data_IF_198146149897
#
_entry.id   IF_198146149897
#
_cell.length_a   1.000
_cell.length_b   1.000
_cell.length_c   1.000
_cell.angle_alpha   90.00
_cell.angle_beta   90.00
_cell.angle_gamma   90.00
#
_symmetry.space_group_name_H-M   'P 1'
#
loop_
_entity.id
_entity.type
_entity.pdbx_description
1 polymer ?
#
# COMPACT_ATOMS: atom_id res chain seq x y z
N UNK A 1 22.03 27.06 -4.31
CA UNK A 1 21.40 25.74 -3.78
C UNK A 1 20.05 25.38 -4.18
N UNK A 2 19.82 24.03 -5.39
CA UNK A 2 18.53 24.12 -5.37
C UNK A 2 18.32 22.89 -4.15
N UNK A 3 16.45 23.12 -4.15
CA UNK A 3 16.85 22.24 -2.81
C UNK A 3 16.68 20.54 -3.43
N UNK A 4 17.39 19.89 -2.48
CA UNK A 4 17.30 18.25 -2.76
C UNK A 4 16.02 17.44 -2.80
N UNK A 5 16.13 16.87 -3.83
CA UNK A 5 14.39 15.63 -3.60
C UNK A 5 14.10 15.01 -2.81
N UNK A 6 13.19 15.76 -1.69
CA UNK A 6 13.02 15.03 -0.82
C UNK A 6 12.28 13.35 -1.24
N UNK A 7 12.70 12.79 -1.12
CA UNK A 7 11.61 11.44 -0.69
C UNK A 7 10.33 11.72 -0.59
N UNK A 8 9.83 11.22 -1.65
CA UNK A 8 7.61 11.44 -1.01
C UNK A 8 7.76 10.34 -0.40
N UNK A 9 7.42 10.29 0.80
CA UNK A 9 7.17 9.37 2.25
C UNK A 9 5.35 9.53 2.30
N UNK A 10 5.33 7.95 1.63
CA UNK A 10 4.06 7.61 2.13
C UNK A 10 3.75 6.60 3.63
N UNK A 11 2.59 7.24 4.26
CA UNK A 11 2.50 6.13 5.58
C UNK A 11 1.09 5.95 5.75
N UNK A 12 1.23 4.07 5.71
CA UNK A 12 -0.18 3.12 5.98
C UNK A 12 -0.20 3.53 7.33
N UNK A 13 -1.63 4.49 7.76
CA UNK A 13 -2.41 4.33 9.36
C UNK A 13 -3.77 3.09 9.02
N UNK A 14 -4.21 2.82 10.28
CA UNK A 14 -4.94 2.00 10.95
C UNK A 14 -6.44 3.01 11.51
N UNK A 15 -6.95 3.47 10.49
CA UNK A 15 -8.10 4.33 11.29
C UNK A 15 -7.95 5.78 10.94
N UNK A 16 -8.58 6.59 11.44
CA UNK A 16 -8.64 8.34 10.92
C UNK A 16 -7.67 8.86 12.03
N UNK A 17 -7.43 8.66 13.29
CA UNK A 17 -7.39 9.20 14.31
C UNK A 17 -5.65 9.41 14.16
N UNK A 18 -4.86 8.42 13.28
CA UNK A 18 -3.26 8.63 13.02
C UNK A 18 -3.18 9.45 12.18
N UNK A 19 -4.00 10.01 11.32
CA UNK A 19 -3.68 10.62 10.06
C UNK A 19 -2.63 12.11 10.38
N UNK A 20 -3.77 13.03 11.07
CA UNK A 20 -2.99 14.61 11.43
C UNK A 20 -1.65 14.19 12.06
N UNK A 21 -1.23 13.45 12.62
CA UNK A 21 0.08 12.54 13.38
C UNK A 21 1.13 12.48 12.33
N UNK A 22 0.79 11.99 11.70
CA UNK A 22 1.45 11.25 10.21
C UNK A 22 1.72 12.63 9.45
N UNK A 23 1.28 13.52 9.14
CA UNK A 23 1.19 14.58 8.31
C UNK A 23 1.90 15.53 9.15
N UNK A 24 1.71 15.84 10.64
CA UNK A 24 2.63 16.57 11.02
C UNK A 24 3.92 16.09 11.27
N UNK A 25 4.60 14.91 10.83
CA UNK A 25 5.97 14.13 10.92
C UNK A 25 5.88 14.14 9.97
N UNK A 26 5.67 15.03 8.77
CA UNK A 26 5.86 14.99 7.12
C UNK A 26 5.46 13.61 6.41
N UNK A 27 4.88 13.14 6.40
CA UNK A 27 3.98 12.26 5.36
C UNK A 27 3.45 13.17 4.07
N UNK A 28 4.01 12.69 3.41
CA UNK A 28 3.50 13.17 1.91
C UNK A 28 2.36 12.56 1.14
N UNK A 29 2.21 11.45 1.70
CA UNK A 29 0.54 10.46 1.51
C UNK A 29 0.32 9.71 2.86
N UNK A 30 -1.11 9.38 2.43
CA UNK A 30 -1.65 8.38 3.43
C UNK A 30 -1.93 7.23 2.48
N UNK A 31 -1.88 5.81 3.17
CA UNK A 31 -2.65 5.17 2.96
C UNK A 31 -3.74 4.45 4.11
N UNK A 32 -5.41 4.72 3.76
CA UNK A 32 -6.21 4.48 4.53
C UNK A 32 -6.13 2.55 4.92
N UNK A 33 -6.08 2.40 5.96
CA UNK A 33 -6.56 1.26 6.20
C UNK A 33 -7.66 0.91 7.34
N UNK A 34 -8.17 0.19 7.84
CA UNK A 34 -9.41 -0.16 8.64
C UNK A 34 -8.74 0.25 10.08
N UNK A 35 -9.47 0.42 11.00
CA UNK A 35 -9.14 0.24 11.98
C UNK A 35 -9.15 -0.97 13.46
N UNK A 36 -7.71 -1.17 13.54
CA UNK A 36 -8.23 -2.18 13.94
C UNK A 36 -7.78 -3.24 13.20
N UNK A 37 -7.28 -3.29 11.80
CA UNK A 37 -6.77 -4.14 10.54
C UNK A 37 -4.97 -4.60 10.72
N UNK A 38 -4.70 -3.78 11.75
CA UNK A 38 -2.77 -3.93 11.47
C UNK A 38 -2.14 -5.02 11.63
N UNK A 39 -2.95 -6.28 12.55
CA UNK A 39 -2.66 -7.64 12.88
C UNK A 39 -3.27 -8.33 11.54
N UNK A 40 -3.87 -8.15 10.30
CA UNK A 40 -3.95 -8.63 9.28
C UNK A 40 -3.78 -7.89 8.44
N UNK A 41 -2.99 -6.78 8.43
CA UNK A 41 -2.11 -6.36 7.24
C UNK A 41 -2.79 -5.37 6.15
N UNK A 42 -3.57 -4.78 6.70
CA UNK A 42 -4.74 -3.63 6.91
C UNK A 42 -5.74 -4.62 5.78
N UNK A 43 -7.05 -4.20 5.64
CA UNK A 43 -8.08 -4.28 5.02
C UNK A 43 -8.97 -3.08 4.83
N UNK A 44 -9.70 -3.16 4.26
CA UNK A 44 -10.46 -2.26 3.56
C UNK A 44 -11.29 -1.15 4.83
N UNK A 45 -10.77 -0.03 4.59
CA UNK A 45 -11.51 1.02 5.54
C UNK A 45 -13.17 1.12 5.11
N UNK A 46 -13.78 2.00 6.35
CA UNK A 46 -15.28 2.24 5.99
C UNK A 46 -15.47 4.21 5.36
N UNK A 47 -16.33 4.12 4.72
CA UNK A 47 -16.42 5.33 4.10
C UNK A 47 -16.74 6.73 5.27
N UNK A 48 -16.86 5.92 6.59
CA UNK A 48 -17.32 6.65 7.74
C UNK A 48 -15.62 6.75 8.07
N UNK A 49 -15.18 5.98 8.16
CA UNK A 49 -13.58 6.49 8.64
C UNK A 49 -12.63 7.18 7.86
N UNK A 50 -12.97 6.82 6.33
CA UNK A 50 -12.86 8.32 5.21
C UNK A 50 -13.01 9.48 5.64
N UNK A 51 -14.57 9.11 5.67
CA UNK A 51 -15.02 10.99 6.20
C UNK A 51 -14.77 11.71 7.56
N UNK A 52 -14.22 10.87 8.46
CA UNK A 52 -13.73 11.12 9.75
C UNK A 52 -12.06 11.60 9.40
N UNK A 53 -11.39 11.23 8.59
CA UNK A 53 -9.99 11.18 8.42
C UNK A 53 -9.79 12.44 7.65
N UNK A 54 -10.75 12.93 6.38
CA UNK A 54 -10.87 13.85 5.67
C UNK A 54 -11.13 15.04 6.70
N UNK A 55 -12.11 15.60 7.35
CA UNK A 55 -12.69 16.17 8.18
C UNK A 55 -11.59 16.28 9.31
N UNK A 56 -10.67 15.53 10.19
CA UNK A 56 -9.58 15.72 10.52
C UNK A 56 -8.15 16.38 9.71
N UNK A 57 -8.34 16.29 8.66
CA UNK A 57 -6.89 17.10 7.74
C UNK A 57 -7.28 17.85 7.30
N UNK A 58 -8.69 18.66 7.28
CA UNK A 58 -9.03 19.99 6.88
C UNK A 58 -8.66 21.29 7.48
N UNK A 59 -7.66 22.34 7.10
CA UNK A 59 -7.44 23.04 7.94
C UNK A 59 -8.64 24.11 8.59
N UNK A 60 -9.23 23.86 9.62
CA UNK A 60 -10.34 25.25 10.28
C UNK A 60 -9.34 26.47 9.71
N UNK A 61 -10.20 27.94 9.08
CA UNK A 61 -9.90 28.55 9.03
C UNK A 61 -9.95 29.78 10.38
N UNK A 62 -9.03 29.29 10.95
CA UNK A 62 -8.66 30.33 12.49
C UNK A 62 -7.45 31.11 12.20
N UNK A 63 -7.55 32.71 11.91
CA UNK A 63 -6.87 33.64 12.05
C UNK A 63 -5.48 33.95 11.81
N UNK A 64 -5.19 34.68 11.07
CA UNK A 64 -4.08 35.55 11.19
C UNK A 64 -2.47 35.55 11.04
N UNK A 65 -1.95 34.48 10.11
CA UNK A 65 -0.71 35.02 10.23
C UNK A 65 -0.89 34.67 8.31
N UNK A 66 0.18 36.18 8.02
CA UNK A 66 0.99 36.21 7.02
C UNK A 66 1.29 35.16 5.46
N UNK A 67 0.70 35.44 4.39
CA UNK A 67 0.69 34.60 3.21
C UNK A 67 2.06 34.94 2.80
N UNK A 68 3.00 33.40 3.24
CA UNK A 68 4.06 33.29 2.51
C UNK A 68 4.28 31.92 2.33
N UNK A 69 3.36 31.31 2.07
CA UNK A 69 3.64 30.01 1.12
C UNK A 69 2.52 29.83 0.27
N UNK A 70 2.16 30.22 -1.33
CA UNK A 70 0.85 29.48 -2.44
C UNK A 70 0.22 28.35 -2.23
N UNK A 71 0.89 27.55 -2.05
CA UNK A 71 0.84 25.93 -2.01
C UNK A 71 0.48 25.08 -1.20
N UNK A 72 0.34 25.19 0.21
CA UNK A 72 0.26 24.65 1.64
C UNK A 72 -1.61 24.53 1.92
N UNK A 73 -2.36 24.84 1.21
CA UNK A 73 -4.23 24.88 1.78
C UNK A 73 -4.26 23.61 1.34
N UNK A 74 -3.76 22.80 0.37
CA UNK A 74 -4.47 21.37 0.49
C UNK A 74 -3.77 19.95 1.36
N UNK A 75 -4.77 19.14 1.59
CA UNK A 75 -4.02 18.19 2.00
C UNK A 75 -3.60 16.88 1.51
N UNK A 76 -2.88 16.35 2.38
CA UNK A 76 -1.94 15.16 1.71
C UNK A 76 -2.84 13.87 0.66
N UNK A 77 -2.42 13.59 -0.26
CA UNK A 77 -3.44 12.63 -0.74
C UNK A 77 -3.91 11.42 -0.56
N UNK A 78 -4.91 10.70 0.21
CA UNK A 78 -4.79 9.66 0.46
C UNK A 78 -5.18 8.39 -0.56
N UNK A 79 -4.94 6.95 -0.21
CA UNK A 79 -4.74 5.81 -0.64
C UNK A 79 -5.52 4.78 -0.03
N UNK A 80 -6.62 4.56 -0.61
CA UNK A 80 -7.68 3.27 0.03
C UNK A 80 -7.10 2.25 -0.24
N UNK A 81 -6.96 1.60 0.85
CA UNK A 81 -6.70 -0.33 1.34
C UNK A 81 -7.94 -0.59 0.17
N UNK A 82 -7.49 -1.81 -0.80
CA UNK A 82 -8.96 -2.97 -1.18
C UNK A 82 -8.81 -3.75 -1.11
N UNK A 83 -8.91 -4.66 0.02
CA UNK A 83 -8.52 -6.05 0.48
C UNK A 83 -9.62 -6.64 1.93
N UNK A 84 -10.59 -7.23 1.01
CA UNK A 84 -11.66 -7.55 1.99
C UNK A 84 -11.59 -8.47 2.83
N UNK A 85 -10.01 -9.34 3.18
CA UNK A 85 -9.73 -9.91 4.59
C UNK A 85 -8.47 -9.69 4.86
N UNK A 86 -8.41 -10.55 5.74
CA UNK A 86 -6.83 -10.51 6.51
C UNK A 86 -6.15 -12.03 5.52
N UNK A 87 -5.25 -12.47 6.36
CA UNK A 87 -4.58 -14.37 5.61
C UNK A 87 -5.72 -14.90 6.09
N UNK A 88 -5.77 -16.07 5.37
CA UNK A 88 -6.38 -17.22 5.48
C UNK A 88 -6.36 -17.22 7.32
N UNK A 89 -6.84 -18.13 8.05
CA UNK A 89 -6.49 -18.33 9.01
C UNK A 89 -5.54 -19.45 9.08
N UNK A 90 -4.32 -19.58 9.54
CA UNK A 90 -3.30 -20.76 9.68
C UNK A 90 -4.11 -21.67 10.29
N UNK A 91 -4.36 -22.75 10.19
CA UNK A 91 -4.85 -23.88 11.02
C UNK A 91 -3.95 -24.29 11.93
N UNK A 92 -3.92 -24.06 12.93
CA UNK A 92 -2.96 -24.61 14.38
C UNK A 92 -3.99 -25.96 14.58
N UNK A 93 -3.17 -27.40 14.36
CA UNK A 93 -3.86 -28.21 14.83
C UNK A 93 -3.80 -28.34 16.41
N UNK A 94 -4.30 -27.99 17.15
CA UNK A 94 -3.95 -27.61 18.51
C UNK A 94 -4.40 -29.21 18.80
N UNK A 95 -3.40 -30.21 18.82
CA UNK A 95 -4.07 -31.83 19.49
C UNK A 95 -4.60 -31.35 21.14
N UNK A 96 -5.69 -30.92 21.21
CA UNK A 96 -6.47 -31.22 22.77
C UNK A 96 -6.26 -32.21 23.24
N UNK A 97 -5.12 -32.60 24.03
CA UNK A 97 -5.22 -33.51 25.24
C UNK A 97 -5.58 -33.40 26.55
N UNK A 98 -6.69 -33.39 26.80
CA UNK A 98 -7.63 -33.36 28.14
C UNK A 98 -6.27 -33.85 29.09
N UNK A 99 -6.00 -33.26 30.25
CA UNK A 99 -5.62 -34.10 31.47
C UNK A 99 -5.45 -32.89 32.63
N UNK A 100 -6.53 -33.01 33.39
CA UNK A 100 -6.81 -32.44 34.71
C UNK A 100 -5.65 -32.21 35.61
N UNK A 101 -4.98 -31.06 35.82
CA UNK A 101 -4.81 -30.69 37.78
C UNK A 101 -2.84 -30.88 37.56
N UNK A 102 -2.32 -29.76 38.06
CA UNK A 102 -1.92 -29.22 39.26
C UNK A 102 -0.68 -28.66 38.90
N UNK A 103 0.03 -27.49 39.44
CA UNK A 103 0.90 -26.36 39.04
C UNK A 103 2.54 -26.82 39.66
N UNK A 104 3.25 -27.07 38.70
CA UNK A 104 4.72 -26.47 39.00
C UNK A 104 6.03 -26.08 37.60
N UNK A 105 6.75 -25.52 37.98
CA UNK A 105 8.26 -25.53 37.52
C UNK A 105 8.02 -24.92 35.73
N UNK A 106 8.68 -23.33 35.82
CA UNK A 106 9.70 -22.64 35.16
C UNK A 106 10.32 -23.46 33.84
N UNK A 107 9.97 -23.24 33.23
CA UNK A 107 11.34 -23.12 31.84
C UNK A 107 10.59 -21.92 31.04
N UNK A 108 12.42 -21.21 30.78
CA UNK A 108 12.93 -20.44 30.32
C UNK A 108 11.84 -19.79 28.07
N UNK A 109 12.48 -18.64 27.77
CA UNK A 109 11.90 -18.69 26.50
C UNK A 109 12.34 -19.01 25.84
N UNK A 110 12.08 -19.91 24.57
CA UNK A 110 12.59 -20.44 23.74
C UNK A 110 12.29 -20.02 22.58
N UNK A 111 12.83 -18.83 21.94
CA UNK A 111 12.60 -18.19 20.59
C UNK A 111 11.91 -19.46 19.68
N UNK A 112 10.74 -19.23 19.18
CA UNK A 112 10.34 -19.49 17.67
C UNK A 112 10.09 -17.95 17.17
N UNK A 113 10.59 -18.16 16.12
CA UNK A 113 10.72 -17.52 14.77
C UNK A 113 9.29 -16.85 14.90
N UNK A 114 8.87 -15.84 14.14
CA UNK A 114 7.70 -15.51 13.44
C UNK A 114 7.46 -16.35 12.03
N UNK A 115 6.51 -16.94 12.11
CA UNK A 115 6.27 -17.79 11.13
C UNK A 115 4.78 -16.69 11.02
N UNK A 116 5.48 -16.23 9.66
CA UNK A 116 4.50 -15.08 8.89
C UNK A 116 3.54 -16.20 7.85
N UNK A 117 2.08 -15.64 8.67
CA UNK A 117 1.46 -16.51 7.81
C UNK A 117 0.97 -16.09 6.46
N UNK A 118 1.30 -16.82 4.91
CA UNK A 118 1.23 -16.33 3.97
C UNK A 118 -0.12 -15.75 3.48
N UNK A 119 0.24 -14.10 3.08
CA UNK A 119 -1.27 -13.31 2.69
C UNK A 119 -1.19 -13.41 1.71
N UNK A 120 -2.63 -14.84 1.61
CA UNK A 120 -3.02 -14.92 0.20
C UNK A 120 -3.75 -14.11 -0.58
N UNK A 121 -2.98 -13.11 -1.37
CA UNK A 121 -4.16 -12.32 -2.02
C UNK A 121 -4.69 -13.29 -3.20
N UNK A 122 -5.33 -14.30 -3.15
CA UNK A 122 -6.04 -15.02 -4.14
C UNK A 122 -7.72 -15.17 -3.47
N UNK A 123 -8.42 -14.34 -3.94
CA UNK A 123 -9.68 -14.25 -3.37
C UNK A 123 -10.64 -15.08 -4.26
N UNK A 124 -11.70 -15.73 -3.76
CA UNK A 124 -12.71 -15.97 -4.08
C UNK A 124 -13.70 -15.22 -4.88
N UNK A 125 -14.41 -15.57 -5.83
CA UNK A 125 -15.67 -14.23 -6.81
C UNK A 125 -16.37 -13.84 -5.75
N UNK A 126 -16.77 -14.28 -4.78
CA UNK A 126 -17.32 -13.38 -3.68
C UNK A 126 -16.74 -12.53 -2.93
N UNK A 127 -15.54 -12.41 -2.18
CA UNK A 127 -14.30 -11.24 -2.32
C UNK A 127 -13.91 -10.57 -3.17
N UNK A 128 -14.09 -11.15 -4.05
CA UNK A 128 -13.56 -10.31 -5.67
C UNK A 128 -14.96 -9.07 -6.00
N UNK A 129 -16.21 -9.95 -6.02
CA UNK A 129 -17.16 -9.04 -5.98
C UNK A 129 -17.56 -7.74 -4.41
N UNK A 130 -17.18 -8.33 -3.32
CA UNK A 130 -16.93 -7.48 -2.15
C UNK A 130 -15.79 -6.30 -2.42
N UNK A 131 -14.75 -6.42 -3.21
CA UNK A 131 -13.99 -5.82 -3.84
C UNK A 131 -14.08 -4.79 -4.16
N UNK A 132 -15.16 -5.05 -5.33
CA UNK A 132 -15.74 -4.27 -6.47
C UNK A 132 -16.72 -3.60 -5.81
N UNK A 133 -17.26 -4.03 -4.82
CA UNK A 133 -18.29 -2.72 -4.37
C UNK A 133 -17.81 -1.67 -3.65
N UNK A 134 -17.22 -2.06 -2.90
CA UNK A 134 -16.22 -0.95 -2.54
C UNK A 134 -15.50 -0.10 -2.90
N UNK A 135 -14.79 -0.27 -3.83
CA UNK A 135 -14.33 0.84 -4.70
C UNK A 135 -15.34 1.42 -5.34
N UNK A 136 -16.27 0.79 -6.32
CA UNK A 136 -17.84 1.77 -6.55
C UNK A 136 -18.25 2.53 -5.49
N UNK A 137 -18.39 2.06 -3.92
CA UNK A 137 -18.77 2.73 -3.10
C UNK A 137 -17.90 4.23 -2.80
N UNK A 138 -16.83 4.00 -2.85
CA UNK A 138 -15.69 5.09 -2.56
C UNK A 138 -15.43 5.64 -3.96
N UNK A 139 -15.08 5.60 -5.27
CA UNK A 139 -15.50 6.19 -6.42
C UNK A 139 -16.77 6.88 -6.33
N UNK A 140 -18.07 6.49 -6.61
CA UNK A 140 -19.30 7.04 -6.18
C UNK A 140 -19.14 8.34 -4.50
N UNK A 141 -18.55 8.18 -3.90
CA UNK A 141 -18.77 8.64 -2.82
C UNK A 141 -18.55 10.43 -2.85
N UNK A 142 -17.52 10.44 -3.97
CA UNK A 142 -17.58 12.13 -4.28
C UNK A 142 -16.07 12.81 -2.99
N UNK A 143 -15.74 11.68 -2.10
CA UNK A 143 -15.02 11.99 -1.36
C UNK A 143 -12.99 12.05 -1.44
N UNK A 144 -13.53 10.97 -2.53
CA UNK A 144 -11.77 11.21 -3.71
C UNK A 144 -11.23 12.40 -4.70
N UNK A 145 -10.64 12.71 -4.54
CA UNK A 145 -9.91 13.71 -5.18
C UNK A 145 -9.09 13.74 -6.64
N UNK A 146 -9.35 12.51 -7.94
CA UNK A 146 -7.98 12.42 -8.29
C UNK A 146 -6.84 13.42 -8.57
N UNK A 147 -7.53 14.65 -8.89
CA UNK A 147 -6.48 16.10 -8.93
C UNK A 147 -5.55 15.67 -7.56
N UNK A 148 -6.18 15.54 -6.82
CA UNK A 148 -4.75 15.04 -5.37
C UNK A 148 -4.01 14.41 -5.58
N UNK A 149 -4.03 13.27 -6.28
CA UNK A 149 -3.46 12.06 -6.45
C UNK A 149 -4.19 11.23 -5.17
N UNK A 150 -5.70 11.32 -4.63
CA UNK A 150 -6.55 9.92 -3.85
C UNK A 150 -6.29 8.98 -4.86
N UNK A 151 -6.62 7.74 -4.28
CA UNK A 151 -6.53 6.62 -5.09
C UNK A 151 -7.05 5.42 -4.05
N UNK A 152 -6.69 4.36 -5.28
CA UNK A 152 -7.06 2.92 -4.52
C UNK A 152 -5.55 2.25 -4.20
N UNK A 153 -5.03 1.19 -3.03
CA UNK A 153 -4.66 0.46 -2.77
C UNK A 153 -4.89 -1.31 -2.82
N UNK A 154 -4.77 -2.03 -3.86
CA UNK A 154 -5.14 -3.80 -4.07
C UNK A 154 -4.05 -4.31 -5.06
N UNK A 155 -4.15 -6.23 -4.90
CA UNK A 155 -3.22 -6.91 -5.22
C UNK A 155 -4.39 -7.69 -5.22
N UNK A 156 -4.27 -8.44 -6.29
CA UNK A 156 -5.05 -9.74 -6.83
C UNK A 156 -4.12 -10.49 -7.65
N UNK A 157 -3.98 -11.98 -6.73
CA UNK A 157 -3.44 -12.79 -7.06
C UNK A 157 -3.66 -14.38 -7.60
N UNK A 158 -3.14 -15.03 -8.48
CA UNK A 158 -3.57 -16.23 -9.23
C UNK A 158 -2.51 -17.26 -9.28
N UNK A 159 -2.90 -18.37 -9.08
CA UNK A 159 -1.88 -19.67 -8.41
C UNK A 159 -1.04 -19.76 -10.33
N UNK A 160 0.04 -19.96 -10.46
CA UNK A 160 0.59 -20.08 -11.57
C UNK A 160 0.10 -21.50 -12.37
N UNK A 161 -0.17 -21.40 -13.51
CA UNK A 161 -0.18 -22.81 -14.53
C UNK A 161 1.24 -23.80 -14.24
N UNK A 162 2.09 -22.92 -14.05
CA UNK A 162 3.06 -24.11 -13.76
C UNK A 162 3.33 -24.33 -12.76
N UNK A 163 3.44 -25.95 -12.37
CA UNK A 163 2.90 -26.51 -10.99
C UNK A 163 4.49 -26.42 -10.37
N UNK A 164 4.68 -25.52 -9.92
CA UNK A 164 6.08 -24.98 -9.45
C UNK A 164 5.60 -23.76 -7.63
N UNK A 165 3.95 -24.13 -7.59
CA UNK A 165 3.73 -23.36 -7.04
C UNK A 165 3.80 -21.68 -6.67
N UNK A 166 4.02 -21.34 -7.75
CA UNK A 166 4.13 -20.01 -8.48
C UNK A 166 2.95 -18.88 -7.88
N UNK A 167 2.79 -18.24 -7.73
CA UNK A 167 1.44 -16.85 -7.77
C UNK A 167 2.41 -16.11 -8.39
N UNK A 168 1.32 -15.54 -9.43
CA UNK A 168 1.28 -14.18 -10.36
C UNK A 168 0.57 -13.12 -10.08
N UNK A 169 0.55 -12.33 -10.78
CA UNK A 169 -0.86 -11.12 -10.68
C UNK A 169 -2.00 -11.76 -11.55
N UNK A 170 -2.65 -11.42 -11.30
CA UNK A 170 -4.30 -12.24 -11.85
C UNK A 170 -4.53 -10.50 -12.51
N UNK A 171 -3.84 -10.20 -13.83
CA UNK A 171 -4.06 -9.51 -14.71
C UNK A 171 -5.86 -9.38 -15.02
N UNK A 172 -6.47 -10.15 -15.29
CA UNK A 172 -7.64 -9.80 -15.81
C UNK A 172 -8.92 -9.72 -14.39
N UNK A 173 -8.88 -10.51 -13.55
CA UNK A 173 -9.43 -9.65 -12.20
C UNK A 173 -8.71 -8.62 -11.65
N UNK A 174 -7.56 -8.35 -11.65
CA UNK A 174 -6.63 -6.59 -11.76
C UNK A 174 -7.79 -5.97 -12.62
N UNK A 175 -7.52 -5.85 -14.20
CA UNK A 175 -8.14 -4.77 -15.00
C UNK A 175 -9.55 -4.52 -14.83
N UNK A 176 -10.51 -5.71 -13.92
CA UNK A 176 -11.85 -5.61 -13.92
C UNK A 176 -11.89 -5.06 -12.54
N UNK A 177 -11.23 -4.90 -11.56
CA UNK A 177 -11.12 -3.82 -10.38
C UNK A 177 -10.86 -2.38 -10.78
N UNK A 178 -10.04 -2.16 -11.70
CA UNK A 178 -9.63 -0.85 -11.99
C UNK A 178 -10.27 -0.39 -12.72
N UNK A 179 -10.93 -0.80 -13.81
CA UNK A 179 -12.51 -0.66 -14.34
C UNK A 179 -13.47 -0.14 -13.62
N UNK A 180 -13.72 -0.46 -12.41
CA UNK A 180 -14.77 0.28 -11.35
C UNK A 180 -14.46 1.45 -10.75
N UNK A 181 -12.94 2.09 -10.93
CA UNK A 181 -12.10 2.78 -10.02
C UNK A 181 -12.61 4.44 -10.63
N UNK A 182 -13.10 4.29 -12.13
CA UNK A 182 -13.10 4.80 -13.23
C UNK A 182 -11.44 6.31 -13.48
N UNK A 183 -12.00 6.89 -13.35
CA UNK A 183 -10.88 8.32 -13.15
C UNK A 183 -9.71 8.64 -12.24
N UNK A 184 -10.53 7.70 -10.55
CA UNK A 184 -9.81 7.48 -9.76
C UNK A 184 -8.83 6.55 -9.59
N UNK A 185 -6.94 7.35 -9.97
CA UNK A 185 -5.78 6.63 -9.53
C UNK A 185 -5.69 5.18 -8.93
N UNK A 186 -5.00 4.15 -8.91
CA UNK A 186 -4.62 3.36 -8.46
C UNK A 186 -3.38 2.56 -8.26
N UNK A 187 -2.83 2.27 -7.45
CA UNK A 187 -2.07 1.63 -6.98
C UNK A 187 -1.82 -0.21 -6.57
N UNK A 188 -0.62 -0.85 -7.13
CA UNK A 188 -0.94 -2.61 -6.49
C UNK A 188 0.22 -2.46 -4.90
N UNK A 189 -0.43 -3.21 -4.58
CA UNK A 189 0.10 -3.64 -2.80
C UNK A 189 1.14 -4.48 -3.20
N UNK A 190 2.58 -3.49 -2.58
CA UNK A 190 3.79 -3.73 -2.90
C UNK A 190 4.11 -4.92 -1.65
N UNK A 191 3.44 -6.11 -1.30
CA UNK A 191 3.65 -7.23 -0.63
C UNK A 191 3.35 -8.06 -1.39
N UNK A 192 2.14 -7.62 -2.81
CA UNK A 192 1.85 -8.75 -3.93
C UNK A 192 2.67 -8.80 -4.56
N UNK A 193 3.29 -7.52 -5.31
CA UNK A 193 4.18 -7.55 -6.02
C UNK A 193 5.81 -8.53 -5.78
N UNK A 194 5.92 -8.44 -4.13
CA UNK A 194 6.96 -9.22 -3.81
C UNK A 194 6.89 -10.46 -3.75
N UNK A 195 5.92 -10.80 -4.50
CA UNK A 195 5.23 -12.71 -5.18
C UNK A 195 6.13 -12.47 -6.50
N UNK A 196 6.44 -11.82 -7.22
CA UNK A 196 6.75 -11.73 -9.13
C UNK A 196 8.23 -11.92 -9.02
N UNK A 197 8.68 -12.63 -10.03
CA UNK A 197 9.86 -12.76 -10.58
C UNK A 197 10.13 -11.41 -11.55
N UNK A 198 11.20 -11.13 -11.82
CA UNK A 198 10.67 -9.41 -12.21
C UNK A 198 11.22 -9.32 -13.69
N UNK A 199 10.76 -10.53 -14.63
CA UNK A 199 10.80 -10.38 -15.48
C UNK A 199 9.37 -9.99 -16.62
N UNK A 200 8.38 -9.75 -16.07
CA UNK A 200 6.77 -9.61 -16.90
C UNK A 200 6.26 -8.52 -15.99
N UNK A 201 6.89 -7.26 -16.16
CA UNK A 201 6.20 -5.76 -16.06
C UNK A 201 5.72 -5.03 -17.01
N UNK A 202 4.39 -5.17 -16.96
CA UNK A 202 4.00 -4.31 -18.65
C UNK A 202 4.54 -2.46 -18.29
N UNK A 203 4.62 -1.95 -19.57
CA UNK A 203 5.14 -0.59 -19.64
C UNK A 203 4.25 0.07 -19.07
N UNK A 204 4.66 0.85 -17.88
CA UNK A 204 3.74 2.06 -17.66
C UNK A 204 4.56 1.93 -15.94
N UNK A 205 4.40 0.88 -15.15
CA UNK A 205 4.69 0.75 -13.75
C UNK A 205 6.06 1.66 -13.64
N UNK A 206 6.03 2.44 -12.47
CA UNK A 206 7.05 3.69 -11.62
C UNK A 206 7.35 2.66 -10.39
N UNK A 207 8.65 1.34 -10.75
CA UNK A 207 8.92 1.08 -9.18
C UNK A 207 9.68 1.98 -8.69
N UNK A 208 8.99 2.53 -7.18
CA UNK A 208 9.72 3.48 -6.04
C UNK A 208 10.46 2.17 -5.54
N UNK A 209 11.24 1.76 -6.18
CA UNK A 209 12.76 0.83 -4.68
C UNK A 209 13.87 0.73 -5.47
N UNK A 210 14.20 0.69 -6.68
CA UNK A 210 15.61 0.45 -7.41
C UNK A 210 16.16 0.87 -8.29
N UNK A 211 16.57 2.42 -7.36
CA UNK A 211 18.01 3.27 -7.52
C UNK A 211 18.84 3.43 -6.84
N UNK A 212 18.91 2.90 -5.66
CA UNK A 212 19.76 3.24 -4.84
C UNK A 212 21.35 2.25 -4.59
N UNK A 213 21.48 1.15 -5.47
CA UNK A 213 22.82 0.42 -5.12
C UNK A 213 23.83 0.42 -6.56
N UNK A 214 23.00 1.15 -7.66
CA UNK A 214 24.33 1.77 -8.85
C UNK A 214 24.90 2.38 -8.73
N UNK A 215 25.12 3.84 -8.42
CA UNK A 215 25.96 5.02 -8.25
C UNK A 215 27.23 4.70 -7.41
N UNK A 216 27.62 3.46 -6.94
CA UNK A 216 29.06 3.55 -5.86
C UNK A 216 29.84 2.46 -7.10
N UNK A 217 29.88 2.52 -8.49
CA UNK A 217 30.92 1.98 -9.08
C UNK A 217 30.84 2.49 -10.53
N UNK A 218 31.30 3.43 -10.99
CA UNK A 218 32.24 3.59 -11.57
C UNK A 218 33.09 5.20 -11.82
N UNK A 219 33.98 4.98 -11.13
CA UNK A 219 35.04 5.84 -11.07
C UNK A 219 35.71 5.24 -12.49
N UNK A 220 35.95 5.52 -13.87
CA UNK A 220 37.06 6.16 -14.51
C UNK A 220 36.37 5.86 -16.27
N UNK A 221 36.63 7.07 -16.47
CA UNK A 221 36.94 7.27 -17.82
C UNK A 221 37.11 8.20 -18.87
N UNK A 222 37.60 9.40 -18.74
CA UNK A 222 37.75 10.81 -19.84
C UNK A 222 37.82 9.95 -21.35
N UNK A 223 37.11 11.02 -22.29
CA UNK A 223 37.06 11.71 -23.61
C UNK A 223 35.96 11.81 -24.22
N UNK A 224 35.45 12.97 -24.72
CA UNK A 224 35.96 13.76 -25.40
C UNK A 224 35.98 13.26 -27.04
N UNK A 225 35.14 13.74 -27.96
CA UNK A 225 35.15 14.18 -29.06
C UNK A 225 33.51 13.68 -30.31
N UNK A 226 32.81 15.29 -30.10
CA UNK A 226 31.71 14.75 -30.96
C UNK A 226 32.63 15.71 -32.12
N UNK A 227 32.47 15.07 -33.65
CA UNK A 227 32.77 15.73 -34.72
C UNK A 227 31.72 15.75 -35.83
N UNK A 228 31.23 17.00 -36.32
CA UNK A 228 30.37 17.59 -37.22
C UNK A 228 31.02 17.31 -38.67
N UNK A 229 30.51 16.27 -39.47
CA UNK A 229 30.45 16.26 -40.89
C UNK A 229 30.15 17.68 -41.65
N UNK A 230 31.47 18.41 -42.37
CA UNK A 230 30.78 19.60 -43.59
C UNK A 230 30.79 18.81 -44.86
N UNK A 231 29.62 18.55 -45.21
CA UNK A 231 29.62 19.14 -46.87
C UNK A 231 28.37 19.95 -47.47
#
# INVERSE_FOLDING_TARGET
MAPEPRARLEVPIFGPDDGPLAVSLGASRLELNRAGSYALGGTTPTLAELTTLLTSLTPTPISTSTPTSPNHTQRVPIRIMIRPRGPPPTITITTTTTTTTTPSSQNKPQNNSSQTTPQDFIYTPTEHATMASSIREFATSGLLSPALGDGFVLGVLRRSNDDDGRVVLDGERHRELVGYAGQVPWDVISTAYSCHPPEDTPPGHSTILEKASEASDSSTRRHVAASIPLT
#
